data_IF_459915600106
#
_entry.id   IF_459915600106
#
_cell.length_a   1.000
_cell.length_b   1.000
_cell.length_c   1.000
_cell.angle_alpha   90.00
_cell.angle_beta   90.00
_cell.angle_gamma   90.00
#
_symmetry.space_group_name_H-M   'P 1'
#
loop_
_entity.id
_entity.type
_entity.pdbx_description
1 polymer ?
#
# COMPACT_ATOMS: atom_id res chain seq x y z
N UNK A 1 49.79 -5.16 32.83
CA UNK A 1 50.03 -5.66 34.52
C UNK A 1 48.78 -6.30 35.40
N UNK A 2 47.81 -6.93 35.02
CA UNK A 2 48.33 -7.94 36.01
C UNK A 2 48.73 -7.90 37.21
N UNK A 3 47.49 -8.75 38.18
CA UNK A 3 46.83 -10.11 38.11
C UNK A 3 45.70 -10.35 38.66
N UNK A 4 45.59 -11.63 38.73
CA UNK A 4 44.04 -12.23 39.36
C UNK A 4 44.01 -12.68 40.72
N UNK A 5 42.83 -12.32 41.61
CA UNK A 5 42.70 -13.43 42.54
C UNK A 5 40.95 -14.04 42.25
N UNK A 6 41.33 -14.90 42.80
CA UNK A 6 39.78 -15.95 42.97
C UNK A 6 39.30 -15.73 43.98
N UNK A 7 37.92 -16.97 44.15
CA UNK A 7 37.55 -17.39 45.50
C UNK A 7 37.06 -16.66 46.42
N UNK A 8 35.97 -17.02 47.05
CA UNK A 8 34.23 -17.95 47.11
C UNK A 8 33.44 -16.99 47.84
N UNK A 9 32.65 -17.61 48.25
CA UNK A 9 31.75 -18.92 47.79
C UNK A 9 30.08 -18.44 47.57
N UNK A 10 29.16 -19.37 47.20
CA UNK A 10 27.89 -19.26 47.11
C UNK A 10 27.11 -20.57 46.24
N UNK A 11 26.46 -21.73 47.12
CA UNK A 11 25.79 -22.27 46.52
C UNK A 11 24.22 -22.00 46.57
N UNK A 12 23.53 -22.36 45.43
CA UNK A 12 22.12 -22.26 45.27
C UNK A 12 21.39 -23.08 44.29
N UNK A 13 21.57 -24.53 44.26
CA UNK A 13 21.03 -25.63 43.51
C UNK A 13 19.61 -25.07 43.06
N UNK A 14 19.42 -24.97 41.71
CA UNK A 14 18.38 -24.95 40.74
C UNK A 14 18.01 -26.00 40.26
N UNK A 15 18.02 -27.58 40.31
CA UNK A 15 17.44 -28.77 39.74
C UNK A 15 16.79 -28.79 39.00
N UNK A 16 16.23 -28.07 37.91
CA UNK A 16 15.80 -28.40 36.49
C UNK A 16 16.12 -29.34 35.86
N UNK A 17 15.17 -30.32 35.32
CA UNK A 17 15.40 -31.41 35.02
C UNK A 17 15.01 -31.37 33.32
N UNK A 18 16.37 -31.51 32.53
CA UNK A 18 16.01 -31.43 31.15
C UNK A 18 15.19 -32.74 30.44
N UNK A 19 14.16 -32.97 30.63
CA UNK A 19 13.45 -34.46 30.53
C UNK A 19 12.99 -33.44 28.47
N UNK A 20 13.78 -33.85 27.66
CA UNK A 20 13.55 -33.14 26.38
C UNK A 20 13.20 -34.97 25.28
N UNK A 21 11.94 -35.25 26.23
CA UNK A 21 11.31 -36.54 25.49
C UNK A 21 11.07 -36.29 23.96
N UNK A 22 11.80 -37.21 23.08
CA UNK A 22 11.40 -36.90 21.45
C UNK A 22 9.52 -36.32 21.53
N UNK A 23 9.68 -35.41 20.42
CA UNK A 23 8.12 -34.91 19.69
C UNK A 23 7.44 -36.24 18.80
N UNK A 24 6.42 -36.25 20.02
CA UNK A 24 5.74 -37.64 18.55
C UNK A 24 5.18 -37.30 17.53
N UNK A 25 5.71 -37.87 16.49
CA UNK A 25 5.69 -37.19 15.34
C UNK A 25 3.94 -37.98 14.92
N UNK A 26 3.04 -36.80 15.00
CA UNK A 26 1.22 -36.69 14.92
C UNK A 26 1.34 -36.28 13.19
N UNK A 27 1.60 -37.66 12.46
CA UNK A 27 1.12 -37.90 10.97
C UNK A 27 0.37 -37.10 10.70
N UNK A 28 -0.12 -36.11 9.94
CA UNK A 28 -1.04 -35.27 9.25
C UNK A 28 -1.84 -35.65 8.24
N UNK A 29 -1.59 -37.34 8.02
CA UNK A 29 -2.66 -38.37 6.95
C UNK A 29 -3.47 -39.66 7.60
N UNK A 30 -4.23 -39.39 8.84
CA UNK A 30 -5.71 -40.08 9.01
C UNK A 30 -6.94 -39.24 9.28
N UNK A 31 -7.65 -39.70 8.04
CA UNK A 31 -8.94 -39.44 8.03
C UNK A 31 -9.58 -40.10 9.15
N UNK A 32 -10.43 -39.18 10.01
CA UNK A 32 -11.66 -39.83 11.01
C UNK A 32 -12.03 -41.39 10.09
N UNK A 33 -12.28 -42.09 10.53
CA UNK A 33 -12.52 -43.20 10.28
C UNK A 33 -13.99 -43.80 10.62
N UNK A 34 -15.27 -43.48 9.73
CA UNK A 34 -16.46 -43.66 9.54
C UNK A 34 -16.93 -45.07 10.20
N UNK A 35 -16.57 -44.67 11.88
CA UNK A 35 -17.43 -45.75 12.90
C UNK A 35 -18.45 -46.27 12.81
N UNK A 36 -19.34 -46.80 11.98
CA UNK A 36 -20.76 -47.26 11.74
C UNK A 36 -20.94 -48.40 12.93
N UNK A 37 -22.48 -47.26 13.79
CA UNK A 37 -23.22 -48.30 14.65
C UNK A 37 -24.40 -47.90 14.17
N UNK A 38 -25.27 -48.49 13.71
CA UNK A 38 -26.90 -48.25 14.05
C UNK A 38 -27.25 -49.02 15.42
N UNK A 39 -27.71 -48.37 16.13
CA UNK A 39 -28.85 -49.02 17.21
C UNK A 39 -29.69 -48.08 17.63
N UNK A 40 -31.10 -48.14 17.78
CA UNK A 40 -31.92 -48.04 19.07
C UNK A 40 -32.56 -46.91 18.80
N UNK A 41 -33.98 -47.16 18.66
CA UNK A 41 -34.73 -45.79 18.47
C UNK A 41 -35.15 -45.66 19.89
N UNK A 42 -35.36 -44.46 20.34
CA UNK A 42 -36.18 -44.41 21.80
C UNK A 42 -34.84 -43.85 22.97
N UNK A 43 -34.45 -43.23 22.61
CA UNK A 43 -33.58 -41.58 24.00
C UNK A 43 -33.90 -40.85 23.55
N UNK A 44 -34.87 -39.92 24.64
CA UNK A 44 -35.20 -38.27 24.36
C UNK A 44 -33.54 -37.84 25.01
N UNK A 45 -32.47 -37.42 24.44
CA UNK A 45 -31.27 -37.61 24.68
C UNK A 45 -32.03 -35.36 24.65
N UNK A 46 -31.22 -35.18 25.90
CA UNK A 46 -31.47 -33.98 26.49
C UNK A 46 -29.96 -33.33 25.81
N UNK A 47 -30.33 -31.98 25.24
CA UNK A 47 -28.88 -31.55 24.48
C UNK A 47 -27.78 -31.07 25.86
N UNK A 48 -26.71 -32.10 25.75
CA UNK A 48 -25.71 -31.94 26.81
C UNK A 48 -25.07 -30.79 25.55
N UNK A 49 -24.99 -29.64 26.97
CA UNK A 49 -24.27 -28.18 26.30
C UNK A 49 -22.78 -29.29 26.79
N UNK A 50 -22.00 -29.15 25.72
CA UNK A 50 -20.87 -29.36 25.49
C UNK A 50 -19.99 -27.99 25.57
N UNK A 51 -19.49 -28.42 26.99
CA UNK A 51 -18.50 -26.77 27.50
C UNK A 51 -17.77 -26.72 26.65
N UNK A 52 -18.00 -25.50 25.70
CA UNK A 52 -16.91 -24.93 24.36
C UNK A 52 -15.28 -25.17 25.42
N UNK A 53 -14.63 -25.62 24.61
CA UNK A 53 -12.96 -25.03 25.57
C UNK A 53 -13.37 -23.87 25.51
N UNK A 54 -12.32 -23.22 26.95
CA UNK A 54 -12.25 -22.00 27.20
C UNK A 54 -11.44 -21.22 26.11
N UNK A 55 -12.09 -20.94 25.02
CA UNK A 55 -11.47 -19.67 23.91
C UNK A 55 -10.90 -18.25 24.53
N UNK A 56 -9.94 -18.39 24.83
CA UNK A 56 -9.65 -16.60 25.17
C UNK A 56 -10.51 -16.10 24.64
N UNK A 57 -10.85 -14.82 25.16
CA UNK A 57 -12.22 -13.96 24.58
C UNK A 57 -11.65 -13.21 22.97
N UNK A 58 -10.24 -13.12 22.94
CA UNK A 58 -9.45 -12.47 21.85
C UNK A 58 -9.67 -13.13 20.77
N UNK A 59 -9.79 -14.49 20.56
CA UNK A 59 -10.12 -15.44 19.68
C UNK A 59 -11.52 -16.03 19.18
N UNK A 60 -12.59 -15.54 20.06
CA UNK A 60 -13.49 -16.04 19.62
C UNK A 60 -14.33 -15.39 18.83
N UNK A 61 -14.39 -16.51 17.75
CA UNK A 61 -15.05 -15.83 16.54
C UNK A 61 -16.85 -15.38 16.56
N UNK A 62 -17.13 -15.41 18.01
CA UNK A 62 -18.09 -14.96 17.89
C UNK A 62 -18.04 -13.21 17.73
N UNK A 63 -17.39 -12.83 18.68
CA UNK A 63 -17.07 -11.24 18.86
C UNK A 63 -16.81 -10.36 17.46
N UNK A 64 -16.44 -11.24 16.22
CA UNK A 64 -15.74 -10.83 15.40
C UNK A 64 -17.33 -10.52 13.87
N UNK A 65 -18.52 -11.29 14.73
CA UNK A 65 -19.66 -11.16 14.29
C UNK A 65 -20.57 -10.37 14.85
N UNK A 66 -20.60 -9.85 15.92
CA UNK A 66 -21.03 -8.99 16.70
C UNK A 66 -21.26 -7.42 15.83
N UNK A 67 -19.87 -7.26 15.51
CA UNK A 67 -19.35 -5.64 14.78
C UNK A 67 -18.62 -5.90 14.20
N UNK A 68 -19.04 -5.45 12.84
CA UNK A 68 -17.55 -5.48 11.54
C UNK A 68 -16.54 -4.39 11.37
N UNK A 69 -17.11 -3.32 12.16
CA UNK A 69 -16.77 -2.29 12.39
C UNK A 69 -15.83 -2.04 13.27
N UNK A 70 -15.83 -3.01 14.73
CA UNK A 70 -14.96 -3.36 15.79
C UNK A 70 -13.61 -3.13 15.66
N UNK A 71 -13.36 -4.37 14.18
CA UNK A 71 -11.99 -4.33 13.72
C UNK A 71 -11.22 -3.15 13.28
N UNK A 72 -11.63 -2.58 12.20
CA UNK A 72 -11.92 -1.30 12.05
C UNK A 72 -11.48 -0.40 13.00
N UNK A 73 -11.80 -0.47 14.17
CA UNK A 73 -11.68 0.89 15.21
C UNK A 73 -10.19 0.31 15.56
N UNK A 74 -9.76 -1.11 15.78
CA UNK A 74 -9.11 -2.05 16.95
C UNK A 74 -7.61 -1.88 15.89
N UNK A 75 -7.59 -1.76 14.34
CA UNK A 75 -6.75 -1.38 13.65
C UNK A 75 -6.15 -0.11 13.00
N UNK A 76 -6.86 0.90 12.87
CA UNK A 76 -7.00 2.00 12.89
C UNK A 76 -5.87 2.56 13.04
N UNK A 77 -4.99 2.28 14.03
CA UNK A 77 -3.21 3.05 14.44
C UNK A 77 -2.98 2.14 13.54
N UNK A 78 -3.57 1.05 12.88
CA UNK A 78 -2.01 0.59 11.87
C UNK A 78 -2.61 1.23 10.32
N UNK A 79 -3.71 1.73 9.94
CA UNK A 79 -3.93 2.72 8.59
C UNK A 79 -3.04 4.41 8.90
N UNK A 80 -3.31 4.86 9.88
CA UNK A 80 -2.22 5.79 10.27
C UNK A 80 -0.90 5.94 10.34
N UNK A 81 -0.47 4.65 11.10
CA UNK A 81 0.88 4.39 11.29
C UNK A 81 1.34 4.46 9.46
N UNK A 82 0.70 3.80 8.50
CA UNK A 82 1.08 3.32 7.05
C UNK A 82 0.92 5.07 6.32
N UNK A 83 0.15 5.73 6.89
CA UNK A 83 -0.71 7.34 6.45
C UNK A 83 1.38 8.43 7.15
N UNK A 84 2.00 8.63 8.04
CA UNK A 84 2.59 8.80 8.93
C UNK A 84 4.03 7.80 7.94
N UNK A 85 4.36 6.69 7.94
CA UNK A 85 5.41 6.17 7.62
C UNK A 85 5.38 6.93 6.03
N UNK A 86 3.96 7.28 5.01
CA UNK A 86 3.84 7.47 3.87
C UNK A 86 4.58 8.81 3.64
N UNK A 87 4.15 9.77 4.34
CA UNK A 87 4.48 11.27 4.80
C UNK A 87 5.75 11.24 5.09
N UNK A 88 6.70 10.50 5.95
CA UNK A 88 7.61 10.38 6.36
C UNK A 88 8.67 10.28 5.06
N UNK A 89 8.23 8.87 4.31
CA UNK A 89 9.00 9.08 3.16
C UNK A 89 9.11 9.68 2.26
N UNK A 90 7.66 10.59 1.74
CA UNK A 90 7.81 11.77 1.06
C UNK A 90 8.65 12.59 1.23
N UNK A 91 8.66 13.35 2.71
CA UNK A 91 9.86 14.39 3.45
C UNK A 91 11.34 13.73 3.43
N UNK A 92 11.37 13.02 3.70
CA UNK A 92 13.03 12.60 3.56
C UNK A 92 13.14 12.24 2.41
N UNK A 93 12.35 11.85 1.14
CA UNK A 93 12.64 12.05 0.10
C UNK A 93 13.04 13.61 -0.74
N UNK A 94 12.47 14.39 -0.04
CA UNK A 94 12.14 15.71 -0.44
C UNK A 94 13.97 16.33 0.40
N UNK A 95 14.14 16.24 1.14
CA UNK A 95 15.33 16.29 2.24
C UNK A 95 16.39 15.96 1.72
N UNK A 96 16.14 14.54 1.16
CA UNK A 96 17.28 14.30 0.42
C UNK A 96 18.07 14.40 -0.98
N UNK A 97 17.00 14.88 -1.42
CA UNK A 97 17.18 16.18 -3.04
C UNK A 97 17.47 17.21 -2.64
N UNK A 98 17.52 18.20 -1.92
CA UNK A 98 18.06 19.86 -1.64
C UNK A 98 19.24 19.35 -0.93
N UNK A 99 19.95 18.22 -0.12
CA UNK A 99 20.94 18.09 0.33
C UNK A 99 21.94 17.46 -0.92
N UNK A 100 21.26 16.59 -1.75
CA UNK A 100 22.00 16.34 -2.67
C UNK A 100 22.00 17.40 -3.95
N UNK A 101 21.19 18.07 -4.24
CA UNK A 101 21.03 20.07 -4.74
C UNK A 101 22.44 21.01 -4.44
N UNK A 102 22.58 20.66 -2.95
CA UNK A 102 23.43 21.51 -2.49
C UNK A 102 25.07 20.92 -2.43
N UNK A 103 24.78 19.77 -2.11
CA UNK A 103 26.45 19.62 -2.71
C UNK A 103 27.24 19.44 -4.30
N UNK A 104 25.94 18.86 -5.16
CA UNK A 104 26.09 19.29 -6.33
C UNK A 104 26.95 20.54 -7.13
N UNK A 105 25.70 21.98 -5.88
CA UNK A 105 26.12 23.26 -6.16
C UNK A 105 27.59 23.36 -5.28
N UNK A 106 28.10 23.01 -4.34
CA UNK A 106 29.25 23.52 -3.52
C UNK A 106 30.55 23.02 -4.54
N UNK A 107 30.33 21.54 -5.11
CA UNK A 107 31.09 20.90 -5.84
C UNK A 107 31.36 21.80 -7.48
N UNK A 108 30.48 22.67 -7.78
CA UNK A 108 30.57 23.39 -8.82
C UNK A 108 31.37 24.46 -8.82
N UNK A 109 31.02 25.15 -7.40
CA UNK A 109 31.66 26.46 -7.02
C UNK A 109 32.83 25.98 -6.13
N UNK A 110 33.34 25.34 -6.12
CA UNK A 110 34.75 24.52 -5.93
C UNK A 110 35.55 24.55 -6.72
N UNK A 111 34.43 24.13 -8.30
CA UNK A 111 35.42 24.06 -9.46
C UNK A 111 35.16 24.91 -10.46
N UNK A 112 35.03 26.52 -9.96
CA UNK A 112 34.98 27.55 -10.56
C UNK A 112 34.02 28.04 -11.25
N UNK A 113 32.96 27.03 -12.03
CA UNK A 113 31.92 27.07 -12.46
C UNK A 113 31.22 27.89 -11.75
N UNK A 114 30.54 28.86 -12.95
CA UNK A 114 29.31 30.05 -12.69
C UNK A 114 28.22 29.68 -11.78
N UNK A 115 27.96 29.33 -10.94
CA UNK A 115 26.21 28.51 -10.84
C UNK A 115 25.55 29.81 -11.19
N UNK A 116 24.54 30.48 -11.97
CA UNK A 116 23.55 30.99 -12.14
C UNK A 116 22.25 30.45 -11.00
N UNK A 117 22.52 31.16 -9.94
CA UNK A 117 21.08 31.29 -9.45
C UNK A 117 19.74 30.44 -9.75
N UNK A 118 19.51 31.02 -11.25
CA UNK A 118 18.36 30.85 -11.74
C UNK A 118 17.88 28.94 -12.46
N UNK A 119 17.34 28.37 -11.93
CA UNK A 119 16.75 27.44 -12.68
C UNK A 119 15.98 25.79 -10.64
N UNK A 120 16.83 25.72 -10.75
CA UNK A 120 16.80 24.60 -9.84
C UNK A 120 16.29 25.12 -8.10
N UNK A 121 16.35 26.06 -7.56
CA UNK A 121 15.61 26.32 -6.33
C UNK A 121 13.88 26.34 -6.55
N UNK A 122 13.44 25.54 -5.46
CA UNK A 122 12.00 25.70 -5.38
C UNK A 122 10.67 25.16 -6.08
N UNK A 123 11.26 24.28 -7.50
CA UNK A 123 9.92 23.83 -8.10
C UNK A 123 9.50 22.82 -7.38
N UNK A 124 9.53 22.80 -6.05
CA UNK A 124 8.65 22.02 -5.34
C UNK A 124 8.48 22.19 -4.10
N UNK A 125 7.69 23.18 -4.00
CA UNK A 125 6.69 23.84 -3.17
C UNK A 125 6.99 23.35 -1.92
N UNK A 126 7.18 23.75 -0.95
CA UNK A 126 6.66 23.83 0.70
C UNK A 126 5.36 23.21 0.75
N UNK A 127 5.07 22.32 0.94
CA UNK A 127 3.52 21.54 1.26
C UNK A 127 3.99 21.99 2.83
N UNK A 128 2.81 22.70 3.45
CA UNK A 128 2.92 22.52 4.82
C UNK A 128 2.46 21.42 5.65
N UNK A 129 1.30 20.85 4.79
CA UNK A 129 0.46 19.86 4.97
C UNK A 129 1.25 18.34 5.13
N UNK A 130 2.95 18.66 4.78
CA UNK A 130 3.42 17.12 4.53
C UNK A 130 4.70 17.65 5.93
N UNK A 131 4.54 18.60 6.20
CA UNK A 131 5.59 18.58 7.67
C UNK A 131 4.64 18.32 9.26
N UNK A 132 3.19 18.76 8.97
CA UNK A 132 2.60 18.84 10.08
C UNK A 132 2.07 16.78 9.76
N UNK A 133 1.84 16.68 8.57
CA UNK A 133 1.19 15.22 8.65
C UNK A 133 2.40 14.05 8.72
N UNK A 134 3.71 14.81 9.44
CA UNK A 134 4.48 13.66 9.90
C UNK A 134 4.70 12.73 11.22
N UNK A 135 4.00 13.44 11.86
CA UNK A 135 3.77 12.96 13.80
C UNK A 135 5.31 12.83 14.07
N UNK A 136 6.05 13.90 13.82
CA UNK A 136 7.34 13.54 14.29
C UNK A 136 8.12 15.44 15.06
N UNK A 137 8.83 15.00 15.80
CA UNK A 137 9.10 15.89 17.00
C UNK A 137 9.93 17.12 15.84
N UNK A 138 9.97 18.15 16.06
CA UNK A 138 11.28 19.11 15.52
C UNK A 138 12.77 18.64 15.61
N UNK A 139 13.14 18.28 17.01
CA UNK A 139 14.29 17.66 16.78
C UNK A 139 14.44 16.71 15.82
N UNK A 140 13.25 15.17 15.93
CA UNK A 140 13.69 14.26 15.12
C UNK A 140 13.75 14.55 13.59
N UNK A 141 13.14 15.68 13.31
CA UNK A 141 13.24 16.47 12.21
C UNK A 141 14.59 16.84 11.43
N UNK A 142 15.44 17.66 12.74
CA UNK A 142 16.72 18.14 13.01
C UNK A 142 17.74 16.84 12.62
N UNK A 143 17.69 15.70 13.52
CA UNK A 143 18.41 14.68 13.53
C UNK A 143 18.46 13.72 12.30
N UNK A 144 17.53 13.67 11.49
CA UNK A 144 17.02 13.36 9.82
C UNK A 144 17.56 13.82 8.83
N UNK A 145 17.72 15.44 9.05
CA UNK A 145 18.24 16.26 8.36
C UNK A 145 20.12 15.95 8.42
N UNK A 146 20.46 15.97 9.61
CA UNK A 146 21.50 15.67 9.67
C UNK A 146 22.54 14.57 9.25
N UNK A 147 21.72 13.70 9.78
CA UNK A 147 21.52 12.09 9.17
C UNK A 147 21.88 12.24 7.34
N UNK A 148 21.16 12.70 6.66
CA UNK A 148 21.36 12.44 5.50
C UNK A 148 22.58 13.56 4.84
N UNK A 149 22.95 14.47 5.74
CA UNK A 149 23.99 15.68 5.60
C UNK A 149 25.11 15.10 5.81
N UNK A 150 25.58 13.17 6.94
CA UNK A 150 26.41 12.78 7.03
C UNK A 150 26.62 11.88 5.92
N UNK A 151 25.66 11.55 5.07
CA UNK A 151 25.95 10.35 3.97
C UNK A 151 27.16 10.83 3.00
N UNK A 152 27.41 9.70 2.35
CA UNK A 152 28.45 10.05 0.91
C UNK A 152 27.30 9.71 0.03
N UNK A 153 27.66 10.61 -1.15
CA UNK A 153 26.46 11.03 -2.31
C UNK A 153 26.32 9.88 -2.77
N UNK A 154 27.32 8.52 -3.09
CA UNK A 154 26.98 7.47 -3.64
C UNK A 154 25.46 7.16 -3.20
N UNK A 155 26.14 7.28 -1.39
CA UNK A 155 24.59 6.52 -0.73
C UNK A 155 23.61 7.17 -0.47
N UNK A 156 23.79 8.44 -0.63
CA UNK A 156 22.34 9.96 -0.63
C UNK A 156 21.60 9.09 -2.41
N UNK A 157 22.60 9.08 -3.15
CA UNK A 157 22.16 8.94 -4.70
C UNK A 157 20.62 7.39 -4.61
N UNK A 158 21.27 6.58 -3.55
CA UNK A 158 21.30 5.20 -3.66
C UNK A 158 19.45 5.28 -2.44
N UNK A 159 19.66 5.99 -1.45
CA UNK A 159 18.56 6.10 -0.37
C UNK A 159 17.36 6.94 -1.36
N UNK A 160 17.72 8.01 -2.15
CA UNK A 160 17.07 8.49 -2.89
C UNK A 160 16.08 7.87 -4.12
N UNK A 161 17.29 7.09 -4.82
CA UNK A 161 16.23 5.78 -5.56
C UNK A 161 15.44 4.83 -4.79
N UNK A 162 15.69 4.25 -4.04
CA UNK A 162 15.10 3.94 -2.94
C UNK A 162 13.52 4.40 -2.30
N UNK A 163 13.69 5.70 -1.71
CA UNK A 163 12.65 6.23 -1.21
C UNK A 163 11.66 6.90 -2.73
N UNK A 164 12.52 7.02 -3.97
CA UNK A 164 11.72 6.82 -5.22
C UNK A 164 10.66 5.58 -5.46
N UNK A 165 11.23 4.59 -5.34
CA UNK A 165 10.59 3.18 -5.23
C UNK A 165 9.45 3.06 -4.33
N UNK A 166 10.16 3.55 -3.00
CA UNK A 166 8.90 2.99 -1.97
C UNK A 166 7.18 4.06 -2.07
N UNK A 167 7.92 5.50 -2.28
CA UNK A 167 6.70 6.46 -2.78
C UNK A 167 5.70 6.39 -3.87
N UNK A 168 6.57 5.38 -5.06
CA UNK A 168 5.70 4.70 -6.13
C UNK A 168 4.98 3.88 -6.00
N UNK A 169 5.08 2.75 -4.90
CA UNK A 169 5.07 1.32 -4.59
C UNK A 169 3.63 2.28 -3.39
N UNK A 170 3.84 2.88 -2.50
CA UNK A 170 2.79 3.67 -1.36
C UNK A 170 1.36 4.36 -2.58
N UNK A 171 2.10 5.31 -3.65
CA UNK A 171 0.66 5.65 -4.89
C UNK A 171 -0.10 4.40 -5.69
N UNK A 172 0.95 3.51 -5.68
CA UNK A 172 -0.29 2.48 -6.80
C UNK A 172 -0.99 1.72 -5.56
N UNK A 173 -0.41 1.41 -4.66
CA UNK A 173 -1.79 0.68 -3.37
C UNK A 173 -2.70 1.74 -2.89
N UNK A 174 -2.51 2.96 -2.81
CA UNK A 174 -3.46 3.85 -2.30
C UNK A 174 -4.40 3.90 -3.22
N UNK A 175 -3.85 4.31 -4.93
CA UNK A 175 -4.58 4.31 -6.23
C UNK A 175 -5.72 2.97 -6.30
N UNK A 176 -5.45 1.85 -6.22
CA UNK A 176 -5.77 0.53 -6.04
C UNK A 176 -6.71 0.32 -4.97
N UNK A 177 -6.48 1.11 -3.94
CA UNK A 177 -7.62 1.32 -2.83
C UNK A 177 -8.87 2.28 -3.12
N UNK A 178 -8.12 3.56 -3.73
CA UNK A 178 -9.15 4.36 -4.29
C UNK A 178 -10.43 4.10 -4.96
N UNK A 179 -9.66 3.17 -6.16
CA UNK A 179 -10.26 2.49 -7.42
C UNK A 179 -11.67 1.39 -6.71
N UNK A 180 -11.00 0.57 -5.63
CA UNK A 180 -11.57 -0.24 -5.53
C UNK A 180 -12.65 0.31 -4.40
N UNK A 181 -12.91 1.50 -3.67
CA UNK A 181 -13.36 2.01 -2.87
C UNK A 181 -14.56 2.74 -3.70
N UNK A 182 -14.37 3.52 -4.95
CA UNK A 182 -15.39 3.89 -6.05
C UNK A 182 -16.24 3.08 -6.33
N UNK A 183 -15.34 2.06 -6.90
CA UNK A 183 -16.84 0.75 -7.22
C UNK A 183 -17.37 -0.06 -6.50
N UNK A 184 -16.94 0.47 -4.96
CA UNK A 184 -17.56 -0.56 -3.65
C UNK A 184 -18.87 0.81 -3.93
N UNK A 185 -18.52 2.51 -3.89
CA UNK A 185 -19.87 2.99 -3.76
C UNK A 185 -20.79 3.12 -4.75
N UNK A 186 -20.46 2.97 -6.23
CA UNK A 186 -21.19 2.72 -7.50
C UNK A 186 -22.20 1.52 -7.14
N UNK A 187 -21.42 0.17 -6.70
CA UNK A 187 -22.58 -0.76 -6.20
C UNK A 187 -23.59 -0.49 -5.18
N UNK A 188 -23.03 0.24 -3.95
CA UNK A 188 -23.99 0.57 -2.48
C UNK A 188 -25.13 1.48 -3.42
N UNK A 189 -24.59 2.78 -4.25
CA UNK A 189 -25.89 3.22 -4.47
C UNK A 189 -26.37 2.87 -5.89
N UNK A 190 -26.11 1.98 -6.07
CA UNK A 190 -27.42 1.12 -7.36
C UNK A 190 -28.15 0.55 -6.45
N UNK A 191 -27.65 -0.50 -5.51
CA UNK A 191 -28.16 -1.02 -4.31
C UNK A 191 -29.55 -0.51 -4.01
N UNK A 192 -29.04 0.49 -3.04
CA UNK A 192 -29.69 1.48 -2.76
C UNK A 192 -31.19 1.98 -3.59
N UNK A 193 -30.37 2.68 -4.83
CA UNK A 193 -31.35 2.99 -6.18
C UNK A 193 -33.04 1.44 -5.97
N UNK A 194 -32.21 0.05 -6.14
CA UNK A 194 -32.88 -0.88 -6.21
C UNK A 194 -33.99 -1.25 -4.93
N UNK A 195 -33.22 -1.08 -3.77
CA UNK A 195 -34.47 -1.03 -2.87
C UNK A 195 -35.24 -0.01 -2.17
N UNK A 196 -34.81 1.52 -2.99
CA UNK A 196 -35.72 2.30 -3.12
C UNK A 196 -36.70 2.22 -3.94
N UNK A 197 -36.69 1.34 -4.96
CA UNK A 197 -37.84 1.35 -6.09
C UNK A 197 -38.44 -0.24 -5.78
N UNK A 198 -38.32 -0.90 -4.85
CA UNK A 198 -39.18 -2.08 -4.37
C UNK A 198 -39.80 -0.96 -2.82
N UNK A 199 -39.11 -0.75 -2.06
CA UNK A 199 -40.16 0.12 -1.03
C UNK A 199 -40.77 1.09 -1.55
N UNK A 200 -40.72 1.73 -2.54
CA UNK A 200 -42.44 2.51 -2.71
C UNK A 200 -42.97 1.82 -4.13
N UNK A 201 -43.19 0.33 -3.59
CA UNK A 201 -43.54 -0.72 -5.24
C UNK A 201 -43.24 -0.61 -6.49
N UNK A 202 -42.99 0.18 -6.77
CA UNK A 202 -42.56 0.12 -8.45
C UNK A 202 -42.27 -1.28 -8.59
N UNK A 203 -41.37 -1.76 -7.74
CA UNK A 203 -40.98 -3.44 -8.24
C UNK A 203 -40.89 -4.57 -7.11
N UNK A 204 -41.36 -5.65 -7.37
CA UNK A 204 -41.81 -6.70 -6.70
C UNK A 204 -40.82 -7.60 -5.78
N UNK A 205 -39.54 -6.71 -6.46
CA UNK A 205 -38.13 -7.54 -5.75
C UNK A 205 -36.70 -7.46 -6.36
N UNK A 206 -36.06 -6.72 -5.32
CA UNK A 206 -34.40 -6.07 -5.70
C UNK A 206 -33.85 -6.97 -6.81
N UNK A 207 -33.51 -6.21 -7.38
CA UNK A 207 -32.81 -6.84 -8.76
C UNK A 207 -31.40 -7.01 -8.43
N UNK A 208 -30.25 -8.12 -8.36
CA UNK A 208 -28.82 -8.13 -8.14
C UNK A 208 -28.40 -7.59 -9.52
N UNK A 209 -27.13 -6.70 -9.83
CA UNK A 209 -26.82 -6.21 -10.93
C UNK A 209 -26.03 -7.12 -11.16
N UNK A 210 -26.36 -7.71 -12.80
CA UNK A 210 -24.98 -8.57 -13.37
C UNK A 210 -23.99 -7.89 -13.87
N UNK A 211 -22.71 -8.35 -13.66
CA UNK A 211 -21.41 -7.73 -13.75
C UNK A 211 -20.76 -6.66 -15.07
N UNK A 212 -21.85 -6.42 -16.00
CA UNK A 212 -22.02 -6.00 -17.05
C UNK A 212 -22.73 -4.52 -17.00
N UNK A 213 -23.69 -4.54 -16.05
CA UNK A 213 -24.53 -3.46 -15.94
C UNK A 213 -23.15 -2.64 -14.69
N UNK A 214 -23.09 -3.48 -13.85
CA UNK A 214 -22.15 -2.54 -12.98
C UNK A 214 -20.41 -1.80 -13.76
N UNK A 215 -20.59 -2.62 -14.46
CA UNK A 215 -19.13 -1.94 -15.31
C UNK A 215 -20.21 -0.42 -16.14
N UNK A 216 -21.13 -0.63 -16.63
CA UNK A 216 -21.91 0.32 -17.34
C UNK A 216 -22.08 1.73 -16.34
N UNK A 217 -22.50 1.42 -15.12
CA UNK A 217 -22.72 2.14 -13.68
C UNK A 217 -21.62 2.60 -13.57
N UNK A 218 -20.64 2.34 -13.63
CA UNK A 218 -18.92 2.80 -12.71
C UNK A 218 -18.45 3.29 -13.60
N UNK A 219 -18.37 3.24 -15.29
CA UNK A 219 -18.19 4.10 -16.55
C UNK A 219 -19.02 5.55 -16.23
N UNK A 220 -20.39 5.23 -16.37
CA UNK A 220 -21.68 6.52 -16.12
C UNK A 220 -21.01 7.35 -15.50
N UNK A 221 -20.45 6.70 -14.11
CA UNK A 221 -20.51 7.51 -12.73
C UNK A 221 -18.81 8.43 -12.93
N UNK A 222 -18.07 7.69 -13.68
CA UNK A 222 -16.71 7.96 -14.18
C UNK A 222 -16.70 9.68 -15.02
N UNK A 223 -17.76 9.12 -15.66
CA UNK A 223 -18.06 10.15 -17.00
C UNK A 223 -19.02 11.40 -16.39
N UNK A 224 -19.64 11.51 -15.52
CA UNK A 224 -20.02 12.05 -14.78
C UNK A 224 -19.18 13.15 -13.73
N UNK A 225 -18.81 12.80 -13.33
CA UNK A 225 -17.55 12.80 -12.23
C UNK A 225 -16.62 13.41 -13.02
N UNK A 226 -16.06 13.31 -14.28
CA UNK A 226 -15.34 14.27 -15.05
C UNK A 226 -16.20 15.38 -16.26
N UNK A 227 -17.19 15.36 -16.09
CA UNK A 227 -17.98 16.72 -16.57
C UNK A 227 -17.64 17.75 -15.77
N UNK A 228 -18.37 17.29 -13.81
CA UNK A 228 -18.22 17.89 -13.17
C UNK A 228 -17.32 18.14 -12.50
N UNK A 229 -16.01 17.83 -12.30
CA UNK A 229 -14.58 18.31 -12.27
C UNK A 229 -13.99 18.93 -12.80
N UNK A 230 -14.06 18.44 -14.53
CA UNK A 230 -13.14 19.47 -15.57
C UNK A 230 -14.24 19.53 -16.48
N UNK A 231 -14.31 20.96 -16.89
CA UNK A 231 -14.99 21.94 -17.25
C UNK A 231 -15.14 21.01 -18.94
N UNK A 232 -16.32 19.84 -19.38
CA UNK A 232 -16.59 18.89 -20.51
C UNK A 232 -14.89 17.87 -20.50
N UNK A 233 -15.06 16.93 -20.56
CA UNK A 233 -13.98 15.81 -21.29
C UNK A 233 -13.13 16.11 -22.66
N UNK A 234 -12.29 17.11 -22.58
CA UNK A 234 -11.50 16.99 -23.52
C UNK A 234 -11.29 15.69 -24.49
N UNK A 235 -11.93 15.53 -25.74
CA UNK A 235 -12.15 14.02 -26.53
C UNK A 235 -10.35 14.30 -26.53
N UNK A 236 -10.33 12.71 -26.04
CA UNK A 236 -9.41 11.92 -25.78
C UNK A 236 -8.92 11.52 -27.23
N UNK A 237 -8.97 12.12 -28.26
CA UNK A 237 -8.43 11.40 -29.93
C UNK A 237 -7.16 12.78 -29.60
N UNK A 238 -7.14 13.90 -29.11
CA UNK A 238 -6.43 14.59 -29.86
C UNK A 238 -4.90 14.52 -29.58
N UNK A 239 -3.98 14.03 -28.51
CA UNK A 239 -2.88 13.35 -27.71
C UNK A 239 -2.81 12.28 -28.38
N UNK A 240 -3.38 11.53 -28.42
CA UNK A 240 -3.64 10.02 -29.49
C UNK A 240 -3.42 10.36 -30.41
N UNK A 241 -4.03 10.85 -31.09
CA UNK A 241 -3.52 11.17 -32.36
C UNK A 241 -2.27 11.81 -32.78
N UNK A 242 -2.06 13.26 -32.22
CA UNK A 242 -0.71 13.83 -32.12
C UNK A 242 0.39 12.60 -31.99
N UNK A 243 0.50 11.88 -30.62
CA UNK A 243 1.56 10.64 -30.67
C UNK A 243 1.24 9.53 -32.04
N UNK A 244 0.43 8.90 -32.73
CA UNK A 244 0.40 8.38 -33.74
C UNK A 244 0.55 8.95 -34.89
N UNK A 245 0.29 10.31 -35.06
CA UNK A 245 0.72 11.13 -36.40
C UNK A 245 2.74 11.32 -36.27
N UNK A 246 2.99 11.92 -34.94
CA UNK A 246 4.06 11.87 -34.96
C UNK A 246 5.01 10.64 -34.85
N UNK A 247 4.77 9.44 -34.65
CA UNK A 247 5.14 8.05 -34.85
C UNK A 247 5.04 7.87 -36.48
N UNK A 248 4.00 8.09 -37.16
CA UNK A 248 3.63 7.93 -38.66
C UNK A 248 4.72 8.68 -39.34
N UNK A 249 5.18 10.14 -39.18
CA UNK A 249 6.02 11.37 -39.43
C UNK A 249 7.59 10.60 -39.91
N UNK A 250 7.60 10.38 -37.97
CA UNK A 250 9.11 9.76 -37.59
C UNK A 250 9.51 8.27 -39.13
N UNK A 251 8.24 7.29 -39.02
CA UNK A 251 8.66 6.46 -40.25
C UNK A 251 8.16 6.64 -41.18
N UNK A 252 7.91 7.81 -42.04
CA UNK A 252 8.28 8.26 -42.88
C UNK A 252 9.45 8.75 -43.61
N UNK A 253 10.04 9.61 -42.84
CA UNK A 253 11.34 10.27 -42.62
C UNK A 253 12.16 9.56 -43.14
N UNK A 254 12.08 8.53 -41.78
CA UNK A 254 13.11 7.15 -41.70
C UNK A 254 13.04 6.43 -43.41
N UNK A 255 11.79 5.83 -43.93
CA UNK A 255 11.71 5.61 -45.02
C UNK A 255 12.28 6.76 -46.28
N UNK A 256 12.33 7.81 -46.27
CA UNK A 256 12.91 9.02 -47.30
C UNK A 256 14.29 8.68 -47.25
N UNK A 257 15.00 8.77 -46.05
CA UNK A 257 16.40 8.67 -45.79
C UNK A 257 16.97 7.53 -46.17
N UNK A 258 16.33 6.38 -46.08
CA UNK A 258 16.77 4.77 -46.19
C UNK A 258 16.74 4.71 -47.87
N UNK A 259 15.54 5.47 -48.52
CA UNK A 259 15.47 5.54 -50.09
C UNK A 259 16.49 6.45 -50.73
N UNK A 260 17.12 7.65 -49.79
CA UNK A 260 18.15 8.56 -50.43
C UNK A 260 19.32 7.74 -50.50
N UNK A 261 19.55 7.11 -48.79
CA UNK A 261 21.02 6.38 -49.43
C UNK A 261 21.25 5.41 -49.66
N UNK A 262 20.17 4.93 -50.46
CA UNK A 262 19.84 3.71 -51.92
C UNK A 262 20.30 4.38 -53.35
N UNK A 263 19.95 5.66 -53.47
CA UNK A 263 20.20 6.57 -54.09
C UNK A 263 21.44 6.76 -54.73
N UNK A 264 22.02 7.12 -53.87
CA UNK A 264 23.86 7.89 -53.85
C UNK A 264 24.70 6.39 -54.15
N UNK A 265 24.75 4.61 -54.88
CA UNK A 265 24.87 3.84 -54.70
C UNK A 265 24.69 3.74 -56.18
N UNK A 266 25.16 4.28 -57.61
CA UNK A 266 25.63 4.51 -59.15
C UNK A 266 26.90 5.53 -58.67
#
# INVERSE_FOLDING_TARGET
NSFCTLLANGMGDASGSDDDGPLVEKSARKAPGEGAALRSIHAVARPVHKKRAAVDPRFDASLSKTNPNASEHQYAFMRDLAQTDGARARWLAKQARREHARRQREAREAAGELVSSSGDEDSGVDDPALDDALGMTAQQRRDEVIRLGLLSDARLKAELQQLRADTMKMRSVAGDAAAKAKKAKARQALLKREADAVASGDKRRAFIPKRRELRAHEARARFRDAIDNDGAPAPRSDRAAATRAHAAASRLAERVMKRSARGTRK
#
